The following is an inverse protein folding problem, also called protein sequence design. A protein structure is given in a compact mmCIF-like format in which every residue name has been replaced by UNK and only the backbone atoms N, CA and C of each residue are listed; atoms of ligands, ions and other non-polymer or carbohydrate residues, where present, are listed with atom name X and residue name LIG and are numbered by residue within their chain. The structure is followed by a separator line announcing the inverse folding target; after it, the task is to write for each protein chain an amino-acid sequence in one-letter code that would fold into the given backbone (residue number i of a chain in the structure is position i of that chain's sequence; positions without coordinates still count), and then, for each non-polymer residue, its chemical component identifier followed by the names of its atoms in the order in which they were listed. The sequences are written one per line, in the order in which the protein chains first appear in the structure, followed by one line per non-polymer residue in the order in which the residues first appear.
data_IF_749363401264
#
_entry.id   IF_749363401264
#
_cell.length_a   1.000
_cell.length_b   1.000
_cell.length_c   1.000
_cell.angle_alpha   90.00
_cell.angle_beta   90.00
_cell.angle_gamma   90.00
#
_symmetry.space_group_name_H-M   'P 1'
#
loop_
_entity.id
_entity.type
_entity.pdbx_description
1 polymer ?
#
# COMPACT_ATOMS: atom_id res chain seq x y z
N UNK A 1 14.24 -14.71 -22.19
CA UNK A 1 14.15 -14.87 -20.32
C UNK A 1 14.01 -13.87 -19.97
N UNK A 2 14.16 -12.32 -20.09
CA UNK A 2 14.24 -11.02 -19.63
C UNK A 2 13.02 -10.37 -20.12
N UNK A 3 12.12 -9.89 -19.43
CA UNK A 3 10.78 -8.97 -20.01
C UNK A 3 10.14 -8.76 -18.83
N UNK A 4 10.22 -9.50 -17.38
CA UNK A 4 9.19 -8.81 -16.44
C UNK A 4 9.75 -7.75 -15.31
N UNK A 5 10.72 -7.16 -15.47
CA UNK A 5 11.89 -6.60 -14.63
C UNK A 5 10.93 -4.74 -14.76
N UNK A 6 10.72 -4.69 -15.60
CA UNK A 6 10.45 -2.91 -15.99
C UNK A 6 9.22 -2.43 -15.84
N UNK A 7 7.71 -3.48 -15.15
CA UNK A 7 6.89 -3.27 -14.95
C UNK A 7 6.50 -2.80 -13.59
N UNK A 8 7.30 -3.31 -12.64
CA UNK A 8 7.37 -3.25 -11.26
C UNK A 8 8.30 -1.88 -10.44
N UNK A 9 9.54 -1.92 -11.57
CA UNK A 9 10.58 -0.46 -11.17
C UNK A 9 9.99 0.54 -10.77
N UNK A 10 8.35 0.72 -11.66
CA UNK A 10 7.97 2.39 -11.99
C UNK A 10 7.05 2.53 -10.51
N UNK A 11 6.79 1.67 -10.04
CA UNK A 11 5.59 1.52 -8.89
C UNK A 11 6.47 2.15 -7.41
N UNK A 12 7.47 1.76 -7.38
CA UNK A 12 8.27 1.37 -5.96
C UNK A 12 8.72 2.86 -6.07
N UNK A 13 9.27 3.49 -6.96
CA UNK A 13 9.92 4.75 -7.14
C UNK A 13 9.17 5.78 -6.93
N UNK A 14 7.44 6.25 -7.00
CA UNK A 14 6.57 6.88 -6.49
C UNK A 14 6.48 6.62 -4.96
N UNK A 15 6.63 5.34 -4.18
CA UNK A 15 6.58 5.34 -2.92
C UNK A 15 7.91 5.69 -2.17
N UNK A 16 9.07 5.27 -3.08
CA UNK A 16 10.01 5.87 -2.24
C UNK A 16 10.82 7.06 -1.95
N UNK A 17 10.00 7.86 -3.75
CA UNK A 17 9.94 9.36 -3.38
C UNK A 17 9.57 10.31 -2.68
N UNK A 18 7.92 9.37 -2.06
CA UNK A 18 6.88 10.27 -1.86
C UNK A 18 7.50 10.06 -0.33
N UNK A 19 8.54 8.82 0.00
CA UNK A 19 8.81 8.95 1.48
C UNK A 19 10.01 9.36 1.66
N UNK A 20 11.09 9.72 0.86
CA UNK A 20 12.06 10.86 0.62
C UNK A 20 11.37 11.80 0.93
N UNK A 21 10.87 12.96 0.13
CA UNK A 21 10.49 13.99 0.76
C UNK A 21 9.71 14.70 1.77
N UNK A 22 8.72 13.08 2.39
CA UNK A 22 8.04 13.32 3.76
C UNK A 22 8.93 13.61 4.67
N UNK A 23 10.45 12.93 4.58
CA UNK A 23 11.16 13.43 6.08
C UNK A 23 10.89 11.99 6.49
N UNK A 24 10.46 11.13 6.33
CA UNK A 24 10.33 9.69 7.12
C UNK A 24 11.60 9.10 6.79
N UNK A 25 12.24 9.22 5.98
CA UNK A 25 13.67 8.27 5.46
C UNK A 25 14.94 8.77 6.63
N UNK A 26 15.73 8.27 7.26
CA UNK A 26 16.86 8.96 7.81
C UNK A 26 17.94 8.95 7.31
N UNK A 27 19.02 9.90 7.40
CA UNK A 27 20.13 10.41 6.79
C UNK A 27 21.01 9.03 6.37
N UNK A 28 21.31 8.07 6.56
CA UNK A 28 21.63 6.65 6.49
C UNK A 28 20.53 6.10 4.94
N UNK A 29 19.34 5.79 5.32
CA UNK A 29 18.45 5.41 4.48
C UNK A 29 18.25 6.55 3.31
N UNK A 30 18.62 7.30 3.08
CA UNK A 30 18.94 8.93 1.94
C UNK A 30 20.15 7.84 1.53
N UNK A 31 21.10 7.66 2.17
CA UNK A 31 22.81 7.42 1.46
C UNK A 31 22.43 5.66 1.21
N UNK A 32 21.60 5.05 1.27
CA UNK A 32 21.13 3.81 0.91
C UNK A 32 19.92 3.85 0.15
N UNK A 33 20.00 4.78 -0.81
CA UNK A 33 19.12 5.02 -1.95
C UNK A 33 19.74 4.79 -2.85
N UNK A 34 19.96 3.23 -3.13
CA UNK A 34 19.52 2.91 -4.46
C UNK A 34 18.65 3.01 -5.17
N UNK A 35 18.76 3.71 -6.18
CA UNK A 35 17.97 3.67 -7.33
C UNK A 35 16.58 2.58 -7.32
N UNK A 36 15.50 3.71 -6.74
CA UNK A 36 13.85 2.67 -6.58
C UNK A 36 14.30 2.30 -7.94
N UNK A 37 14.52 2.01 -9.13
CA UNK A 37 14.63 1.44 -10.38
C UNK A 37 15.53 0.36 -10.03
N UNK A 38 16.22 -0.49 -9.09
CA UNK A 38 17.35 -1.61 -9.38
C UNK A 38 16.58 -2.13 -8.25
N UNK A 39 16.58 -3.77 -8.44
CA UNK A 39 16.21 -4.74 -7.50
C UNK A 39 16.63 -4.30 -5.57
N UNK A 40 15.92 -4.43 -4.82
CA UNK A 40 16.09 -4.10 -3.19
C UNK A 40 17.01 -4.83 -3.13
N UNK A 41 17.96 -4.45 -2.35
CA UNK A 41 19.13 -5.12 -1.59
C UNK A 41 19.19 -6.24 -0.77
N UNK A 42 17.90 -6.28 -0.06
CA UNK A 42 17.12 -7.26 0.82
C UNK A 42 17.27 -8.20 0.63
N UNK A 43 17.67 -9.16 1.29
CA UNK A 43 17.27 -10.79 1.50
C UNK A 43 15.31 -10.47 2.25
N UNK A 44 14.27 -11.33 1.35
CA UNK A 44 13.04 -11.31 1.76
C UNK A 44 12.42 -12.59 2.79
N UNK A 45 11.93 -12.52 3.87
CA UNK A 45 11.47 -13.74 4.03
C UNK A 45 9.88 -13.16 5.05
N UNK A 46 8.67 -14.06 5.19
CA UNK A 46 7.38 -13.62 5.26
C UNK A 46 7.25 -14.28 6.33
N UNK A 47 6.77 -13.73 7.20
CA UNK A 47 5.79 -14.90 8.71
C UNK A 47 4.57 -14.07 8.32
N UNK A 48 3.48 -15.54 8.98
CA UNK A 48 1.76 -15.15 8.98
C UNK A 48 1.61 -14.98 10.66
N UNK A 49 0.85 -13.71 10.83
CA UNK A 49 -0.27 -14.15 12.60
C UNK A 49 -1.37 -14.17 12.13
N UNK A 50 -2.47 -14.67 13.36
CA UNK A 50 -3.05 -15.13 13.27
C UNK A 50 -4.37 -15.10 14.17
N UNK A 51 -5.35 -15.08 14.17
CA UNK A 51 -6.16 -15.03 15.50
C UNK A 51 -6.11 -16.47 16.12
N UNK A 52 -6.53 -17.56 15.34
CA UNK A 52 -6.29 -18.71 15.64
C UNK A 52 -5.07 -19.41 16.42
N UNK A 53 -3.87 -19.62 15.87
CA UNK A 53 -2.28 -19.19 16.62
C UNK A 53 -1.64 -18.40 17.17
N UNK A 54 -1.94 -17.08 17.10
CA UNK A 54 -1.70 -15.88 17.94
C UNK A 54 -2.29 -15.36 18.61
N UNK A 55 -3.72 -15.76 18.69
CA UNK A 55 -4.11 -14.43 19.33
C UNK A 55 -4.21 -13.14 18.87
N UNK A 56 -3.86 -13.16 17.58
CA UNK A 56 -3.99 -11.52 17.06
C UNK A 56 -5.33 -11.22 17.00
N UNK A 57 -5.43 -9.50 16.44
CA UNK A 57 -6.86 -9.20 16.04
C UNK A 57 -7.19 -10.08 14.45
N UNK A 58 -6.17 -9.42 14.09
CA UNK A 58 -6.20 -9.67 12.68
C UNK A 58 -5.46 -11.08 12.16
N UNK A 59 -5.87 -11.67 10.81
CA UNK A 59 -5.05 -12.30 10.28
C UNK A 59 -3.95 -11.25 9.76
N UNK A 60 -2.36 -11.67 9.33
CA UNK A 60 -1.46 -10.58 8.53
C UNK A 60 -0.68 -11.59 8.74
N UNK A 61 0.07 -10.71 6.84
CA UNK A 61 0.95 -11.20 6.03
C UNK A 61 2.42 -10.59 6.84
N UNK A 62 3.36 -10.59 7.50
CA UNK A 62 4.48 -9.95 7.52
C UNK A 62 5.73 -10.17 6.88
N UNK A 63 6.24 -9.25 5.34
CA UNK A 63 7.29 -9.40 4.64
C UNK A 63 8.34 -8.53 4.76
N UNK A 64 9.56 -9.15 5.62
CA UNK A 64 10.74 -8.34 6.22
C UNK A 64 12.17 -8.72 5.67
N UNK A 65 13.08 -7.47 5.88
CA UNK A 65 14.53 -8.14 5.84
C UNK A 65 14.97 -8.77 6.77
N UNK A 66 15.56 -10.29 5.72
CA UNK A 66 16.02 -11.30 6.46
C UNK A 66 17.53 -11.04 7.26
N UNK A 67 17.31 -10.02 7.54
CA UNK A 67 18.74 -9.14 7.96
C UNK A 67 18.58 -8.43 9.41
N UNK A 68 19.55 -8.18 10.05
CA UNK A 68 19.73 -7.68 11.61
C UNK A 68 19.58 -5.80 11.43
N UNK A 69 18.33 -5.30 11.76
CA UNK A 69 18.21 -3.91 11.40
C UNK A 69 17.06 -3.43 12.03
N UNK A 70 16.75 -1.97 11.88
CA UNK A 70 15.57 -0.93 12.16
C UNK A 70 15.53 -0.55 11.07
N UNK A 71 13.60 -1.08 10.66
CA UNK A 71 13.46 -0.83 9.56
C UNK A 71 11.65 -0.48 10.03
N UNK A 72 11.16 0.09 8.87
CA UNK A 72 9.78 1.43 8.81
C UNK A 72 9.00 -0.10 8.86
N UNK A 73 7.87 -0.05 9.49
CA UNK A 73 6.66 -0.85 8.98
C UNK A 73 5.67 0.32 8.29
N UNK A 74 5.65 -0.63 7.51
CA UNK A 74 3.97 -0.12 6.17
C UNK A 74 2.84 -1.05 6.78
N UNK A 75 1.60 -0.78 6.82
CA UNK A 75 0.98 -1.46 7.36
C UNK A 75 -0.31 -1.28 5.44
N UNK A 76 -0.64 -2.28 4.74
CA UNK A 76 -0.97 -2.62 3.84
C UNK A 76 -2.76 -3.13 3.89
N UNK A 77 -3.36 -2.80 3.25
CA UNK A 77 -4.75 -2.92 3.34
C UNK A 77 -5.16 -2.75 1.80
N UNK A 78 -5.68 -4.82 1.32
CA UNK A 78 -5.67 -4.80 0.19
C UNK A 78 -6.97 -4.81 -0.41
N UNK A 79 -6.85 -4.88 -1.72
CA UNK A 79 -8.43 -4.15 -2.39
C UNK A 79 -9.72 -5.24 -2.39
N UNK A 80 -10.71 -4.70 -2.54
CA UNK A 80 -11.86 -4.78 -2.70
C UNK A 80 -12.12 -4.46 -0.68
N UNK A 81 -12.43 -4.07 -0.16
CA UNK A 81 -12.25 -3.86 1.29
C UNK A 81 -11.31 -4.98 1.97
N UNK A 82 -9.99 -5.05 1.62
CA UNK A 82 -9.81 -6.17 2.19
C UNK A 82 -9.74 -7.80 1.79
N UNK A 83 -10.98 -8.37 0.49
CA UNK A 83 -11.23 -9.09 0.21
C UNK A 83 -9.67 -9.70 -0.51
N UNK A 84 -9.55 -8.97 -1.41
CA UNK A 84 -8.12 -9.41 -1.90
C UNK A 84 -7.06 -9.22 -1.09
N UNK A 85 -6.48 -10.66 -0.56
CA UNK A 85 -5.58 -10.95 0.71
C UNK A 85 -4.29 -10.42 0.03
N UNK A 86 -3.52 -10.33 1.06
CA UNK A 86 -2.20 -9.41 0.84
C UNK A 86 -1.29 -10.91 0.82
N UNK A 87 -1.88 -11.84 0.22
CA UNK A 87 -0.84 -13.18 -0.39
C UNK A 87 -1.30 -12.44 -1.82
N UNK A 88 -2.32 -12.22 -2.36
CA UNK A 88 -2.44 -12.16 -3.91
C UNK A 88 -1.84 -10.53 -4.60
N UNK A 89 -0.71 -9.85 -3.01
CA UNK A 89 0.25 -8.93 -3.41
C UNK A 89 1.15 -9.45 -3.23
N UNK A 90 2.07 -10.38 -3.27
CA UNK A 90 3.17 -10.94 -2.47
C UNK A 90 4.23 -10.76 -3.29
N UNK A 91 4.10 -10.55 -4.27
CA UNK A 91 5.29 -10.28 -5.08
C UNK A 91 5.58 -8.70 -5.31
N UNK A 92 4.76 -7.83 -4.99
CA UNK A 92 4.30 -6.62 -4.56
C UNK A 92 5.24 -6.05 -3.51
N UNK A 93 5.08 -7.16 -2.94
CA UNK A 93 4.54 -6.14 -0.70
C UNK A 93 6.30 -6.84 -0.56
N UNK A 94 6.86 -8.12 -1.33
CA UNK A 94 8.05 -8.43 -1.08
C UNK A 94 9.42 -7.91 -1.71
N UNK A 95 9.17 -6.72 -2.63
CA UNK A 95 10.02 -6.15 -3.38
C UNK A 95 10.21 -4.67 -2.49
N UNK A 96 8.60 -4.39 -2.38
CA UNK A 96 8.54 -3.57 -1.19
C UNK A 96 9.38 -3.81 -0.01
N UNK A 97 9.58 -4.55 0.57
CA UNK A 97 10.41 -4.83 1.61
C UNK A 97 11.74 -4.88 1.50
N UNK A 98 12.39 -5.31 0.08
CA UNK A 98 13.41 -5.45 0.03
C UNK A 98 14.35 -4.01 -0.40
N UNK A 99 13.52 -2.85 -0.38
CA UNK A 99 14.53 -2.01 0.19
C UNK A 99 14.06 -1.41 1.06
N UNK A 100 14.16 -2.26 2.23
CA UNK A 100 14.07 -1.98 3.62
C UNK A 100 13.22 -1.09 4.48
N UNK A 101 12.30 -1.96 4.07
CA UNK A 101 10.74 -1.36 4.97
C UNK A 101 10.56 -3.15 5.36
N UNK A 102 9.39 -2.96 6.70
CA UNK A 102 8.63 -4.30 6.78
C UNK A 102 7.57 -3.86 6.41
N UNK A 103 7.06 -4.69 5.48
CA UNK A 103 5.50 -4.86 5.41
C UNK A 103 4.68 -5.62 5.68
N UNK A 104 3.54 -5.38 6.46
CA UNK A 104 2.42 -5.95 6.84
C UNK A 104 0.82 -5.88 5.87
N UNK A 105 1.01 -6.82 5.61
CA UNK A 105 -0.31 -6.93 4.85
C UNK A 105 -1.30 -7.79 5.94
N UNK A 106 -2.62 -6.50 6.32
CA UNK A 106 -3.66 -6.65 7.59
C UNK A 106 -4.77 -6.98 6.56
N UNK A 107 -5.47 -8.49 6.61
CA UNK A 107 -6.07 -9.23 6.02
C UNK A 107 -7.72 -9.55 6.73
N UNK A 108 -8.63 -8.32 6.90
CA UNK A 108 -9.80 -8.50 7.90
C UNK A 108 -10.44 -9.51 7.83
N UNK A 109 -10.29 -10.18 6.37
CA UNK A 109 -11.54 -11.18 5.66
C UNK A 109 -10.55 -12.68 6.12
N UNK A 110 -9.45 -12.71 6.51
CA UNK A 110 -8.82 -14.06 6.14
C UNK A 110 -8.95 -14.96 7.49
N UNK A 111 -9.50 -16.03 7.40
CA UNK A 111 -9.64 -16.38 6.23
C UNK A 111 -10.79 -16.74 5.30
N UNK A 112 -10.60 -16.32 3.95
CA UNK A 112 -11.91 -16.21 2.84
C UNK A 112 -13.17 -17.27 3.55
N UNK A 113 -13.62 -17.48 4.99
CA UNK A 113 -14.37 -19.25 5.03
C UNK A 113 -16.16 -18.60 4.84
N UNK A 114 -16.24 -17.96 4.66
CA UNK A 114 -17.94 -17.62 3.90
C UNK A 114 -17.69 -15.78 3.51
N UNK A 115 -17.56 -15.95 2.33
CA UNK A 115 -17.88 -14.65 1.38
C UNK A 115 -19.35 -13.72 1.85
N UNK A 116 -20.02 -14.43 2.46
CA UNK A 116 -21.32 -13.83 2.88
C UNK A 116 -21.63 -13.44 4.48
N UNK A 117 -21.19 -13.43 5.20
CA UNK A 117 -21.26 -12.84 6.36
C UNK A 117 -20.80 -12.07 6.83
N UNK A 118 -20.63 -11.19 6.27
CA UNK A 118 -19.71 -10.16 6.17
C UNK A 118 -21.25 -9.07 7.08
N UNK A 119 -21.99 -9.01 8.05
CA UNK A 119 -22.37 -8.13 8.71
C UNK A 119 -21.43 -7.18 10.48
N UNK A 120 -20.01 -7.13 10.01
CA UNK A 120 -19.34 -6.08 11.13
C UNK A 120 -19.83 -4.56 10.71
N UNK A 121 -20.28 -4.50 11.30
CA UNK A 121 -20.04 -2.57 11.22
C UNK A 121 -18.50 -2.01 10.75
N UNK A 122 -18.65 -1.28 9.93
CA UNK A 122 -17.49 -0.13 9.20
C UNK A 122 -16.51 0.11 10.65
N UNK A 123 -16.86 0.55 11.89
CA UNK A 123 -16.63 1.00 12.76
C UNK A 123 -15.55 -0.12 13.74
N UNK A 124 -16.37 -1.15 13.68
CA UNK A 124 -15.91 -2.82 14.00
C UNK A 124 -14.31 -2.79 13.47
N UNK A 125 -14.36 -3.05 11.70
CA UNK A 125 -13.33 -3.26 11.25
C UNK A 125 -12.58 -2.40 11.55
N UNK A 126 -12.64 -1.00 11.40
CA UNK A 126 -11.66 -0.27 11.57
C UNK A 126 -10.72 -0.39 13.00
N UNK A 127 -11.50 -0.92 14.02
CA UNK A 127 -11.44 -0.85 15.70
C UNK A 127 -10.58 -2.02 15.47
N UNK A 128 -10.63 -2.90 14.44
CA UNK A 128 -10.16 -4.40 14.34
C UNK A 128 -8.47 -3.86 13.76
N UNK A 129 -8.62 -3.00 12.36
CA UNK A 129 -7.07 -2.54 12.13
C UNK A 129 -6.23 -2.07 13.17
N UNK A 130 -6.68 -0.86 14.12
CA UNK A 130 -6.03 -0.14 15.20
C UNK A 130 -5.69 -1.04 16.15
N UNK A 131 -6.48 -1.89 16.25
CA UNK A 131 -5.85 -3.03 17.70
C UNK A 131 -5.13 -3.88 16.95
N UNK A 132 -4.75 -4.28 15.65
CA UNK A 132 -4.00 -5.62 15.23
C UNK A 132 -2.91 -4.76 15.03
N UNK A 133 -2.44 -3.44 14.94
CA UNK A 133 -1.31 -2.26 14.58
C UNK A 133 -1.01 -2.29 15.99
N UNK A 134 -1.39 -1.99 16.87
CA UNK A 134 -1.13 -2.24 18.33
C UNK A 134 -0.74 -3.32 18.81
N UNK A 135 -1.27 -4.41 18.22
CA UNK A 135 -0.86 -6.01 18.60
C UNK A 135 0.45 -6.18 18.76
N UNK A 136 0.44 -5.86 16.92
CA UNK A 136 1.88 -5.85 16.33
C UNK A 136 3.29 -5.42 16.73
N UNK A 137 2.92 -4.02 17.64
CA UNK A 137 3.73 -3.52 17.96
C UNK A 137 4.33 -3.60 19.34
N UNK A 138 3.48 -4.18 19.84
CA UNK A 138 3.64 -5.08 20.91
C UNK A 138 4.07 -6.81 21.53
N UNK A 139 4.17 -7.32 20.20
CA UNK A 139 4.42 -8.68 19.85
C UNK A 139 4.82 -8.97 19.11
N UNK A 140 6.08 -7.97 17.75
CA UNK A 140 6.71 -9.16 17.05
C UNK A 140 8.47 -8.79 17.62
N UNK A 141 8.82 -7.97 18.50
CA UNK A 141 10.10 -7.68 18.78
C UNK A 141 10.76 -8.68 18.83
N UNK A 142 10.73 -10.39 18.91
CA UNK A 142 11.76 -11.35 18.83
C UNK A 142 11.35 -12.33 17.80
N UNK A 143 10.32 -12.11 16.47
CA UNK A 143 9.69 -12.90 16.15
C UNK A 143 10.49 -12.99 14.27
N UNK A 144 11.21 -12.20 14.46
CA UNK A 144 11.73 -12.04 13.62
C UNK A 144 13.43 -10.79 13.48
N UNK A 145 14.47 -11.53 12.41
CA UNK A 145 15.79 -10.72 12.46
C UNK A 145 15.79 -9.42 12.69
N UNK A 146 14.97 -8.47 11.67
CA UNK A 146 14.20 -7.52 11.69
C UNK A 146 13.76 -6.57 12.49
N UNK A 147 13.81 -5.82 13.15
CA UNK A 147 13.27 -4.80 14.19
C UNK A 147 12.45 -3.83 13.46
N UNK A 148 11.11 -3.72 14.04
CA UNK A 148 10.02 -2.41 13.23
C UNK A 148 10.08 -1.44 13.68
N UNK A 149 10.57 -0.14 13.31
CA UNK A 149 10.15 1.10 14.06
C UNK A 149 8.96 1.82 14.04
N UNK A 150 8.41 1.28 15.26
CA UNK A 150 6.58 1.08 15.15
C UNK A 150 6.34 2.93 15.74
N UNK A 151 7.71 3.71 15.42
CA UNK A 151 7.42 5.00 15.93
C UNK A 151 7.88 6.33 15.12
N UNK A 152 7.55 5.10 13.52
CA UNK A 152 7.64 5.97 12.10
C UNK A 152 6.79 5.21 11.13
N UNK A 153 4.98 4.72 11.33
CA UNK A 153 5.02 4.03 11.04
C UNK A 153 4.11 4.66 9.13
N UNK A 154 4.18 3.34 8.23
CA UNK A 154 3.41 4.19 7.13
C UNK A 154 2.32 3.37 6.66
N UNK A 155 0.84 3.78 5.99
CA UNK A 155 -0.12 3.45 5.69
C UNK A 155 0.05 3.23 4.19
N UNK A 156 -0.62 2.21 3.70
CA UNK A 156 -0.45 1.73 2.28
C UNK A 156 -1.59 1.09 1.85
N UNK A 157 -2.69 1.25 1.09
CA UNK A 157 -3.54 0.75 0.51
C UNK A 157 -3.74 0.17 -1.08
N UNK A 158 -4.53 -0.81 -1.70
CA UNK A 158 -5.04 -0.61 -3.16
C UNK A 158 -6.33 -0.31 -3.14
N UNK A 159 -7.21 -0.01 -4.26
CA UNK A 159 -8.32 0.04 -4.75
C UNK A 159 -9.50 0.37 -3.38
N UNK A 160 -10.39 -0.25 -3.38
CA UNK A 160 -11.19 -0.12 -1.83
C UNK A 160 -10.64 -0.13 -0.80
N UNK A 161 -9.74 -0.86 -0.49
CA UNK A 161 -8.96 -1.11 0.91
C UNK A 161 -8.51 0.50 1.32
N UNK A 162 -8.43 1.41 0.14
CA UNK A 162 -7.78 3.04 0.34
C UNK A 162 -8.93 3.72 1.03
N UNK A 163 -10.59 3.41 1.50
CA UNK A 163 -11.50 3.90 1.81
C UNK A 163 -11.53 3.78 2.86
N UNK A 164 -11.13 2.32 3.76
CA UNK A 164 -10.81 1.85 5.17
C UNK A 164 -9.37 3.04 5.55
N UNK A 165 -8.46 3.11 4.41
CA UNK A 165 -7.31 3.57 5.21
C UNK A 165 -7.15 4.99 5.62
N UNK A 166 -8.60 5.72 4.39
CA UNK A 166 -8.97 7.14 4.51
C UNK A 166 -9.33 7.38 5.59
N UNK A 167 -10.78 6.27 6.31
CA UNK A 167 -11.21 6.59 7.35
C UNK A 167 -10.38 6.67 8.85
N UNK A 168 -9.77 5.74 8.59
CA UNK A 168 -8.33 5.80 10.07
C UNK A 168 -7.36 7.08 9.68
N UNK A 169 -7.10 7.32 8.82
CA UNK A 169 -6.65 8.98 8.92
C UNK A 169 -7.58 9.93 9.26
N UNK A 170 -8.70 9.26 9.00
CA UNK A 170 -9.81 10.44 9.41
C UNK A 170 -10.20 10.90 10.75
N UNK A 171 -10.06 9.47 11.25
CA UNK A 171 -10.63 8.92 13.09
C UNK A 171 -8.58 9.92 13.54
N UNK A 172 -7.58 9.53 13.77
CA UNK A 172 -6.36 9.56 13.85
C UNK A 172 -5.62 10.03 12.90
N UNK A 173 -5.41 11.51 12.95
CA UNK A 173 -4.79 12.44 11.97
C UNK A 173 -3.38 12.22 12.44
N UNK A 174 -2.84 11.37 13.08
CA UNK A 174 -1.31 10.99 13.49
C UNK A 174 -0.89 9.98 13.46
N UNK A 175 -1.67 8.52 13.29
CA UNK A 175 -1.53 7.75 13.18
C UNK A 175 -0.37 6.71 12.46
N UNK A 176 -0.04 7.81 11.26
CA UNK A 176 0.95 7.72 10.29
C UNK A 176 1.93 8.74 10.13
N UNK A 177 2.98 8.53 9.63
CA UNK A 177 3.84 9.10 8.83
C UNK A 177 3.51 9.70 7.56
N UNK A 178 3.25 8.68 6.80
CA UNK A 178 2.88 8.98 5.42
C UNK A 178 2.05 7.76 5.38
N UNK A 179 1.43 8.40 4.36
CA UNK A 179 0.58 7.70 3.47
C UNK A 179 0.16 7.25 2.36
N UNK A 180 0.21 5.65 1.51
CA UNK A 180 0.40 5.35 -0.16
C UNK A 180 -0.62 5.31 -0.86
N UNK A 181 -1.72 5.62 -1.27
CA UNK A 181 -2.85 5.07 -2.10
C UNK A 181 -2.80 5.14 -3.62
N UNK A 182 -2.42 3.52 -4.00
CA UNK A 182 -2.71 2.91 -5.15
C UNK A 182 -3.63 2.70 -5.77
N UNK A 183 -3.65 2.89 -6.57
CA UNK A 183 -5.45 3.10 -7.28
C UNK A 183 -6.66 3.26 -6.34
N UNK A 184 -6.71 4.28 -5.75
CA UNK A 184 -7.53 4.20 -4.51
C UNK A 184 -9.23 4.22 -5.24
N UNK A 185 -9.73 3.70 -4.12
CA UNK A 185 -10.98 4.19 -4.70
C UNK A 185 -11.50 4.50 -3.06
N UNK A 186 -13.03 5.16 -3.12
CA UNK A 186 -13.19 5.76 -1.92
C UNK A 186 -14.68 6.38 -2.39
N UNK A 187 -15.48 5.36 -1.52
CA UNK A 187 -17.29 5.99 -1.33
C UNK A 187 -17.71 7.00 -0.95
N UNK A 188 -16.80 6.58 0.60
CA UNK A 188 -17.06 7.65 2.00
C UNK A 188 -16.03 9.40 1.48
N UNK A 189 -15.00 9.35 0.77
CA UNK A 189 -14.62 10.53 0.10
C UNK A 189 -15.25 11.37 -0.45
N UNK A 190 -16.48 11.10 -0.87
CA UNK A 190 -17.51 11.79 -1.32
C UNK A 190 -18.04 12.33 -0.34
N UNK A 191 -18.88 12.49 0.97
CA UNK A 191 -18.86 13.12 1.73
C UNK A 191 -18.01 13.40 2.78
N UNK A 192 -17.02 13.16 3.05
CA UNK A 192 -16.38 13.63 3.55
C UNK A 192 -15.40 15.00 3.47
N UNK A 193 -15.08 15.38 4.88
CA UNK A 193 -14.78 16.92 4.68
C UNK A 193 -13.04 17.23 4.75
N UNK A 194 -12.79 17.81 4.60
CA UNK A 194 -11.48 17.97 3.96
C UNK A 194 -10.53 17.56 5.75
N UNK A 195 -9.17 16.78 5.57
CA UNK A 195 -8.61 16.54 6.85
C UNK A 195 -7.52 16.88 6.82
N UNK A 196 -7.39 18.14 7.62
CA UNK A 196 -6.28 18.77 8.43
C UNK A 196 -5.60 17.85 8.78
N UNK A 197 -4.68 17.06 8.23
CA UNK A 197 -3.37 16.34 8.48
C UNK A 197 -2.02 16.01 8.67
N UNK A 198 -1.05 16.04 8.97
CA UNK A 198 0.49 16.10 8.51
C UNK A 198 1.17 15.11 8.14
N UNK A 199 -0.09 14.14 7.65
CA UNK A 199 0.73 12.94 7.34
C UNK A 199 0.79 13.04 5.69
N UNK A 200 1.74 12.96 5.15
CA UNK A 200 2.66 12.67 4.04
C UNK A 200 1.41 12.04 3.20
N UNK A 201 1.19 12.29 1.69
CA UNK A 201 0.07 11.53 0.99
C UNK A 201 0.90 11.48 -0.40
N UNK A 202 1.29 10.27 -0.92
CA UNK A 202 0.75 9.72 -2.08
C UNK A 202 0.11 9.08 -2.68
N UNK A 203 -0.93 9.86 -4.19
CA UNK A 203 -1.79 9.11 -4.57
C UNK A 203 -1.41 8.53 -5.66
N UNK A 204 -1.18 7.06 -6.03
CA UNK A 204 -0.90 6.75 -7.51
C UNK A 204 -2.34 6.53 -8.38
N UNK A 205 -2.08 6.65 -9.63
CA UNK A 205 -3.44 6.25 -10.28
C UNK A 205 -2.25 5.23 -11.53
N UNK A 206 -2.85 4.34 -12.36
CA UNK A 206 -2.79 3.34 -13.31
C UNK A 206 -3.57 4.19 -14.01
N UNK A 207 -3.14 4.48 -15.81
CA UNK A 207 -4.09 5.20 -16.70
C UNK A 207 -5.21 4.71 -16.85
N UNK A 208 -5.16 3.12 -16.79
CA UNK A 208 -6.36 2.10 -17.34
C UNK A 208 -7.16 1.61 -16.21
N UNK A 209 -6.56 2.22 -14.90
CA UNK A 209 -7.90 1.73 -13.79
C UNK A 209 -9.23 2.35 -13.97
N UNK A 210 -9.55 3.26 -14.35
CA UNK A 210 -11.04 4.26 -15.34
C UNK A 210 -11.54 3.44 -16.12
N UNK A 211 -10.58 2.11 -17.07
CA UNK A 211 -10.56 2.14 -18.17
C UNK A 211 -11.74 0.70 -18.24
N UNK A 212 -12.39 0.19 -18.70
CA UNK A 212 -13.68 -0.82 -19.15
C UNK A 212 -12.36 -2.42 -18.70
N UNK A 213 -13.01 -3.34 -17.77
CA UNK A 213 -14.20 -3.60 -16.64
C UNK A 213 -13.51 -1.98 -15.42
N UNK A 214 -14.72 -1.37 -15.57
CA UNK A 214 -14.46 -0.19 -14.57
C UNK A 214 -14.43 -0.93 -13.26
N UNK A 215 -13.12 -0.54 -13.18
CA UNK A 215 -12.82 -1.13 -11.46
C UNK A 215 -12.44 0.26 -10.03
N UNK A 216 -12.38 0.92 -11.22
CA UNK A 216 -12.53 2.43 -10.39
C UNK A 216 -13.78 3.22 -10.48
N UNK A 217 -14.33 3.90 -10.18
CA UNK A 217 -15.67 4.75 -10.73
C UNK A 217 -15.12 6.15 -10.78
N UNK A 218 -14.78 6.76 -11.58
CA UNK A 218 -14.55 8.15 -11.92
C UNK A 218 -15.34 9.33 -10.81
N UNK A 219 -14.19 9.64 -10.16
CA UNK A 219 -14.94 10.69 -9.16
C UNK A 219 -14.36 10.05 -8.14
N UNK A 220 -14.77 8.78 -8.03
CA UNK A 220 -14.33 8.09 -6.37
C UNK A 220 -12.64 7.82 -6.30
N UNK A 221 -12.01 8.31 -7.20
CA UNK A 221 -10.73 7.98 -7.10
C UNK A 221 -9.59 8.71 -6.65
N UNK A 222 -8.40 8.91 -7.34
CA UNK A 222 -7.44 9.56 -6.39
C UNK A 222 -7.85 10.97 -6.36
N UNK A 223 -8.26 11.88 -7.52
CA UNK A 223 -8.63 13.04 -7.15
C UNK A 223 -9.08 13.33 -6.02
N UNK A 224 -9.92 12.67 -5.44
CA UNK A 224 -10.79 12.75 -4.13
C UNK A 224 -9.85 13.06 -3.37
N UNK A 225 -9.57 11.69 -2.92
CA UNK A 225 -8.45 11.62 -1.92
C UNK A 225 -7.50 12.86 -1.89
N UNK A 226 -6.87 13.04 -2.93
CA UNK A 226 -5.83 14.20 -2.87
C UNK A 226 -6.51 15.57 -2.52
N UNK A 227 -7.48 15.60 -3.26
CA UNK A 227 -8.39 17.02 -2.55
C UNK A 227 -8.92 17.34 -1.21
N UNK A 228 -9.05 15.95 -0.48
CA UNK A 228 -9.22 16.03 0.69
C UNK A 228 -8.13 16.02 1.63
N UNK A 229 -6.59 15.88 1.01
CA UNK A 229 -5.76 15.72 2.19
C UNK A 229 -4.87 17.39 2.11
N UNK A 230 -4.71 18.06 3.54
CA UNK A 230 -4.32 19.69 3.30
C UNK A 230 -2.55 19.17 3.65
N UNK A 231 -2.01 18.30 3.32
CA UNK A 231 -0.90 17.77 3.62
C UNK A 231 -0.06 18.25 2.55
N UNK A 232 1.33 17.35 2.84
CA UNK A 232 2.28 17.62 1.57
C UNK A 232 1.85 16.20 1.10
N UNK A 233 1.34 16.45 -0.38
CA UNK A 233 1.15 15.31 -0.84
C UNK A 233 1.50 15.21 -2.58
N UNK A 234 1.73 14.29 -2.93
CA UNK A 234 2.61 13.70 -4.65
C UNK A 234 1.22 12.71 -4.79
N UNK A 235 1.09 13.52 -6.13
CA UNK A 235 0.52 12.77 -7.61
C UNK A 235 1.18 12.09 -8.05
N UNK A 236 1.07 10.58 -8.63
CA UNK A 236 1.72 10.14 -9.70
C UNK A 236 0.81 9.11 -10.34
N UNK A 237 0.95 9.64 -12.13
CA UNK A 237 0.46 9.06 -12.70
C UNK A 237 1.39 8.01 -13.95
N UNK A 238 1.15 6.39 -14.07
CA UNK A 238 1.55 5.62 -14.98
C UNK A 238 0.86 5.49 -16.31
N UNK A 239 1.17 5.20 -17.24
CA UNK A 239 0.59 5.02 -18.47
C UNK A 239 0.92 3.37 -18.82
N UNK A 240 -0.71 2.80 -19.31
CA UNK A 240 -0.41 1.76 -19.94
C UNK A 240 -0.24 0.40 -18.89
N UNK A 241 -0.62 0.58 -17.86
CA UNK A 241 -0.86 -0.26 -16.61
C UNK A 241 -2.41 0.14 -16.14
N UNK A 242 -3.10 -0.80 -15.55
CA UNK A 242 -4.31 -1.00 -15.28
C UNK A 242 -4.63 -1.28 -13.66
N UNK A 243 -6.10 -1.45 -13.15
CA UNK A 243 -5.74 -1.52 -11.54
C UNK A 243 -5.35 -2.68 -11.25
N UNK A 244 -5.30 -3.71 -11.61
CA UNK A 244 -5.10 -4.94 -10.82
C UNK A 244 -3.50 -5.84 -11.45
N UNK A 245 -3.06 -4.89 -11.94
CA UNK A 245 -1.81 -5.10 -12.54
C UNK A 245 -0.39 -5.39 -11.62
N UNK A 246 -1.28 -5.18 -10.60
CA UNK A 246 -0.13 -4.83 -8.97
C UNK A 246 -0.58 -6.30 -8.20
N UNK A 247 -1.52 -7.14 -8.83
CA UNK A 247 -1.78 -8.63 -8.26
C UNK A 247 -0.67 -9.62 -8.73
N UNK A 248 -0.19 -10.49 -7.68
CA UNK A 248 0.86 -11.92 -8.30
C UNK A 248 0.07 -12.50 -8.86
N UNK A 249 0.83 -12.91 -10.43
CA UNK A 249 0.75 -14.01 -11.26
C UNK A 249 0.58 -15.37 -10.77
N UNK A 250 -0.08 -15.87 -9.91
CA UNK A 250 -0.41 -17.08 -9.64
C UNK A 250 -0.21 -18.10 -10.71
N UNK A 251 0.56 -18.92 -10.69
CA UNK A 251 0.74 -20.42 -11.72
C UNK A 251 -1.11 -21.00 -11.52
N UNK A 252 -1.96 -21.00 -12.49
CA UNK A 252 -3.36 -21.25 -12.78
C UNK A 252 -4.49 -20.34 -12.62
N UNK A 253 -4.29 -18.63 -12.22
CA UNK A 253 -4.79 -17.59 -12.31
C UNK A 253 -4.24 -17.07 -13.58
N UNK A 254 -5.14 -16.66 -14.69
CA UNK A 254 -5.36 -16.15 -15.62
C UNK A 254 -5.83 -14.73 -15.49
N UNK A 255 -5.22 -13.98 -14.34
CA UNK A 255 -5.91 -12.47 -14.34
C UNK A 255 -6.11 -11.86 -15.63
N UNK A 256 -7.24 -12.33 -16.34
CA UNK A 256 -7.23 -11.49 -17.69
C UNK A 256 -8.35 -10.43 -17.26
N UNK A 257 -7.66 -9.34 -17.30
CA UNK A 257 -7.88 -8.46 -17.72
C UNK A 257 -7.14 -7.65 -18.91
N UNK A 258 -7.88 -7.46 -19.50
CA UNK A 258 -7.68 -7.39 -21.36
C UNK A 258 -6.58 -6.54 -21.35
N UNK A 259 -5.18 -6.96 -21.57
CA UNK A 259 -3.74 -6.18 -22.15
C UNK A 259 -4.56 -5.34 -23.23
N UNK A 260 -4.56 -4.17 -23.36
CA UNK A 260 -4.93 -3.76 -24.64
C UNK A 260 -3.87 -4.62 -26.01
N UNK A 261 -4.33 -4.93 -26.62
CA UNK A 261 -3.57 -5.75 -27.66
C UNK A 261 -2.70 -4.80 -28.40
N UNK A 262 -1.22 -4.84 -28.58
CA UNK A 262 -0.55 -4.13 -29.46
C UNK A 262 -0.03 -2.62 -29.65
N UNK A 263 0.62 -2.53 -28.56
CA UNK A 263 1.87 -1.54 -28.50
C UNK A 263 2.58 -1.59 -27.90
N UNK A 264 3.88 -1.26 -28.83
CA UNK A 264 5.62 -1.82 -27.93
C UNK A 264 5.32 -0.64 -27.01
N UNK A 265 6.33 -0.86 -26.01
CA UNK A 265 6.51 -0.55 -24.90
C UNK A 265 7.91 1.14 -25.39
N UNK A 266 7.64 2.27 -24.95
CA UNK A 266 8.47 2.88 -24.61
C UNK A 266 7.56 3.89 -23.49
N UNK A 267 8.99 3.98 -22.84
CA UNK A 267 8.54 5.16 -21.20
C UNK A 267 8.39 6.53 -21.21
N UNK A 268 7.37 7.21 -20.85
CA UNK A 268 7.28 8.68 -20.73
C UNK A 268 6.74 9.43 -19.84
N UNK A 269 7.10 9.73 -19.26
CA UNK A 269 7.41 10.45 -18.09
C UNK A 269 6.71 12.02 -18.12
N UNK A 270 5.87 12.27 -16.89
CA UNK A 270 5.60 13.62 -16.62
C UNK A 270 5.13 13.86 -14.90
N UNK A 271 5.87 14.45 -14.39
CA UNK A 271 5.47 14.83 -13.09
C UNK A 271 5.33 16.06 -13.30
N UNK A 272 3.98 16.62 -11.96
CA UNK A 272 3.91 17.95 -12.16
C UNK A 272 3.86 18.19 -10.23
N UNK A 273 4.60 18.72 -9.72
CA UNK A 273 4.83 19.41 -8.74
C UNK A 273 4.04 20.89 -8.66
N UNK A 274 2.80 20.70 -7.29
CA UNK A 274 2.21 21.77 -7.38
C UNK A 274 3.01 21.86 -5.89
N UNK A 275 3.35 23.20 -5.84
CA UNK A 275 3.46 24.01 -4.57
C UNK A 275 2.36 24.71 -3.98
N UNK A 276 2.27 24.69 -2.90
CA UNK A 276 1.26 25.28 -2.28
C UNK A 276 1.10 27.16 -2.33
N UNK A 277 0.31 27.94 -2.34
CA UNK A 277 0.19 29.30 -2.83
C UNK A 277 0.52 29.68 -1.19
N UNK A 278 1.76 30.82 -1.30
CA UNK A 278 2.31 31.21 -0.31
C UNK A 278 1.04 32.29 0.45
#
# INVERSE_FOLDING_TARGET
MYRKMTTFQFRITGLIFALFNSGVLSFKQRQLAVSPFTPGQFPINSIVVDPKDDKSPLHSTVFYPEVVGTFIPIYFIGGLYGHVLSEDYSDFLTEVASHGFIVIGMDPNSPLLDRYQMHESREKKLDLYLQQMKWLAEHMGNKTKSVADWSRPVLMCQSAGCDDTLEMIHQNRSIAKASVFIDPVSVHSLDMKIIPSKIAVLTYMAELSEAFPYCCIAGMGWNKIYDLMTCVKVRMEVKKFGHCDLLTTRPGHSVTTPRSAGQPMTPGYRSTEALPPG
#
